data_IF_119819319006
#
_entry.id   IF_119819319006
#
_cell.length_a   1.000
_cell.length_b   1.000
_cell.length_c   1.000
_cell.angle_alpha   90.00
_cell.angle_beta   90.00
_cell.angle_gamma   90.00
#
_symmetry.space_group_name_H-M   'P 1'
#
loop_
_entity.id
_entity.type
_entity.pdbx_description
1 polymer ?
#
# COMPACT_ATOMS: atom_id res chain seq x y z
N UNK A 1 16.57 -11.78 -10.11
CA UNK A 1 16.23 -11.38 -8.96
C UNK A 1 15.59 -12.51 -8.64
N UNK A 2 16.46 -12.62 -7.02
CA UNK A 2 15.32 -13.89 -6.34
C UNK A 2 14.40 -13.24 -5.57
N UNK A 3 13.37 -13.50 -5.97
CA UNK A 3 12.35 -13.02 -4.83
C UNK A 3 12.71 -13.78 -3.92
N UNK A 4 13.02 -13.73 -2.51
CA UNK A 4 12.92 -14.00 -1.26
C UNK A 4 11.62 -14.23 -1.06
N UNK A 5 11.13 -14.96 -0.30
CA UNK A 5 9.63 -15.51 0.08
C UNK A 5 9.42 -14.05 0.85
N UNK A 6 8.41 -13.56 0.14
CA UNK A 6 7.78 -12.16 1.24
C UNK A 6 6.31 -13.00 1.74
N UNK A 7 6.81 -12.76 2.94
CA UNK A 7 5.49 -13.23 3.85
C UNK A 7 4.14 -12.23 3.41
N UNK A 8 3.06 -12.56 3.36
CA UNK A 8 2.32 -12.11 3.30
C UNK A 8 1.28 -12.28 4.58
N UNK A 9 -0.14 -10.91 4.75
CA UNK A 9 -0.77 -11.04 5.58
C UNK A 9 -1.98 -10.97 4.77
N UNK A 10 -3.13 -11.16 5.20
CA UNK A 10 -4.83 -11.36 4.80
C UNK A 10 -4.79 -11.87 2.97
N UNK A 11 -3.90 -12.38 2.68
CA UNK A 11 -3.50 -13.08 1.06
C UNK A 11 -2.41 -14.06 1.54
N UNK A 12 -2.46 -14.69 0.16
CA UNK A 12 -1.48 -15.68 -0.63
C UNK A 12 -0.63 -14.41 -1.23
N UNK A 13 0.64 -14.99 -1.22
CA UNK A 13 1.55 -14.24 -2.17
C UNK A 13 1.08 -13.62 -3.79
N UNK A 14 1.29 -12.55 -3.68
CA UNK A 14 0.72 -11.89 -4.82
C UNK A 14 2.15 -10.62 -5.81
N UNK A 15 2.37 -10.80 -6.79
CA UNK A 15 2.98 -10.00 -7.50
C UNK A 15 2.38 -9.30 -8.48
N UNK A 16 3.03 -7.95 -8.91
CA UNK A 16 2.42 -6.59 -9.68
C UNK A 16 2.19 -7.51 -11.01
N UNK A 17 3.12 -8.14 -11.61
CA UNK A 17 2.90 -8.79 -12.48
C UNK A 17 1.17 -9.54 -12.68
N UNK A 18 1.08 -10.19 -11.30
CA UNK A 18 -0.22 -11.04 -11.06
C UNK A 18 -1.14 -10.28 -11.09
N UNK A 19 -1.21 -8.69 -11.09
CA UNK A 19 -2.20 -7.98 -10.64
C UNK A 19 -2.12 -6.93 -12.02
N UNK A 20 -2.03 -7.55 -12.86
CA UNK A 20 -2.30 -6.97 -14.36
C UNK A 20 -3.52 -7.11 -14.84
N UNK A 21 -4.06 -5.40 -15.27
CA UNK A 21 -5.76 -5.62 -15.63
C UNK A 21 -6.52 -4.81 -14.41
N UNK A 22 -5.83 -4.75 -13.51
CA UNK A 22 -6.46 -4.19 -12.01
C UNK A 22 -5.34 -3.19 -11.76
N UNK A 23 -6.02 -1.95 -11.44
CA UNK A 23 -5.21 -0.46 -10.76
C UNK A 23 -5.05 -1.41 -9.60
N UNK A 24 -3.36 -0.99 -9.20
CA UNK A 24 -2.97 -0.76 -7.86
C UNK A 24 -2.75 0.64 -7.06
N UNK A 25 -3.11 0.19 -5.62
CA UNK A 25 -2.48 1.63 -4.66
C UNK A 25 -2.10 0.94 -4.06
N UNK A 26 -0.44 0.55 -4.06
CA UNK A 26 0.40 0.06 -3.35
C UNK A 26 1.27 1.44 -2.37
N UNK A 27 0.76 1.18 -1.43
CA UNK A 27 1.26 2.01 0.30
C UNK A 27 2.47 1.31 0.46
N UNK A 28 3.57 2.02 1.25
CA UNK A 28 4.58 1.71 2.20
C UNK A 28 4.15 2.47 3.40
N UNK A 29 4.48 1.75 4.13
CA UNK A 29 4.10 2.16 6.10
C UNK A 29 5.06 0.83 6.87
N UNK A 30 4.68 1.44 8.21
CA UNK A 30 5.53 0.94 9.28
C UNK A 30 4.04 1.18 10.43
N UNK A 31 3.78 -0.38 11.21
CA UNK A 31 2.69 -0.15 12.02
C UNK A 31 2.84 0.81 13.41
N UNK A 32 3.81 1.25 13.49
CA UNK A 32 4.67 2.15 15.01
C UNK A 32 4.34 3.38 14.32
N UNK A 33 4.61 4.15 13.16
CA UNK A 33 4.85 5.29 11.75
C UNK A 33 3.47 5.94 12.36
N UNK A 34 3.57 7.32 13.07
CA UNK A 34 2.34 8.29 13.74
C UNK A 34 1.51 8.28 12.50
N UNK A 35 2.23 8.83 11.32
CA UNK A 35 1.74 9.47 10.35
C UNK A 35 1.33 8.62 8.95
N UNK A 36 1.90 7.47 9.40
CA UNK A 36 1.75 5.61 8.52
C UNK A 36 -0.46 5.61 9.20
N UNK A 37 -0.39 5.73 10.74
CA UNK A 37 -1.90 5.54 11.01
C UNK A 37 -2.69 6.50 10.72
N UNK A 38 -2.28 7.85 10.32
CA UNK A 38 -3.41 8.92 10.31
C UNK A 38 -4.02 8.77 8.71
N UNK A 39 -2.84 7.68 7.52
CA UNK A 39 -3.61 7.34 6.40
C UNK A 39 -4.13 6.12 6.27
N UNK A 40 -4.23 5.08 7.42
CA UNK A 40 -5.25 3.96 7.58
C UNK A 40 -6.50 4.37 7.11
N UNK A 41 -7.26 5.65 7.59
CA UNK A 41 -8.85 4.95 7.07
C UNK A 41 -9.08 5.49 6.03
N UNK A 42 -8.14 6.37 5.24
CA UNK A 42 -8.19 6.76 3.92
C UNK A 42 -8.18 5.35 2.98
N UNK A 43 -6.83 4.00 3.39
CA UNK A 43 -6.71 2.95 2.78
C UNK A 43 -7.74 1.88 3.23
N UNK A 44 -8.02 2.26 4.21
CA UNK A 44 -9.40 1.18 4.18
C UNK A 44 -10.64 1.54 3.62
N UNK A 45 -11.15 2.84 3.56
CA UNK A 45 -12.06 3.39 3.06
C UNK A 45 -11.83 2.78 0.92
N UNK A 46 -10.91 3.63 0.65
CA UNK A 46 -10.30 3.06 -0.66
C UNK A 46 -10.27 1.47 -0.63
N UNK A 47 -10.41 0.80 0.11
CA UNK A 47 -10.22 -0.84 -0.29
C UNK A 47 -11.88 -1.25 -0.16
N UNK A 48 -12.88 -0.50 0.76
CA UNK A 48 -14.43 -1.30 0.94
C UNK A 48 -14.68 -0.57 -0.15
N UNK A 49 -14.75 1.08 -0.85
CA UNK A 49 -15.04 1.26 -2.26
C UNK A 49 -14.75 0.98 -3.08
N UNK A 50 -13.42 0.08 -3.59
CA UNK A 50 -13.08 -0.34 -4.85
C UNK A 50 -12.65 -1.63 -5.17
N UNK A 51 -12.66 -2.63 -3.58
CA UNK A 51 -12.40 -3.99 -3.77
C UNK A 51 -13.30 -4.80 -4.59
N UNK A 52 -12.92 -5.63 -5.93
CA UNK A 52 -13.89 -6.23 -6.44
C UNK A 52 -13.93 -5.39 -7.65
N UNK A 53 -13.85 -4.32 -7.72
CA UNK A 53 -14.20 -3.50 -9.06
C UNK A 53 -13.08 -2.83 -9.80
N UNK A 54 -11.91 -3.67 -9.79
CA UNK A 54 -10.74 -3.68 -10.42
C UNK A 54 -9.72 -2.64 -9.90
N UNK A 55 -9.60 -2.66 -8.32
CA UNK A 55 -8.76 -1.95 -7.69
C UNK A 55 -8.00 -3.00 -6.65
N UNK A 56 -6.95 -2.84 -6.49
CA UNK A 56 -6.32 -3.91 -5.48
C UNK A 56 -5.39 -2.90 -4.50
N UNK A 57 -5.62 -2.74 -3.74
CA UNK A 57 -5.02 -2.37 -1.89
C UNK A 57 -4.02 -3.12 -2.20
N UNK A 58 -2.49 -2.52 -1.79
CA UNK A 58 -1.97 -3.17 -1.27
C UNK A 58 -0.51 -2.61 -0.59
N UNK A 59 -1.14 -3.17 0.54
CA UNK A 59 0.41 -2.45 2.03
C UNK A 59 1.89 -2.89 1.56
N UNK A 60 2.65 -2.68 1.81
CA UNK A 60 4.05 -2.81 1.61
C UNK A 60 4.84 -2.57 3.44
N UNK A 61 4.61 -2.95 3.78
CA UNK A 61 5.13 -3.11 5.52
C UNK A 61 6.62 -3.16 6.06
N UNK A 62 7.49 -1.73 5.66
CA UNK A 62 9.09 -1.87 5.77
C UNK A 62 9.09 -1.29 7.26
N UNK A 63 9.78 -2.11 8.28
CA UNK A 63 9.92 -1.61 9.43
C UNK A 63 10.96 -0.84 9.79
N UNK A 64 10.72 -0.06 10.58
CA UNK A 64 11.91 1.03 11.07
C UNK A 64 12.18 0.58 12.23
N UNK A 65 11.92 -0.15 13.53
CA UNK A 65 12.17 -0.41 14.70
C UNK A 65 12.33 -2.05 14.89
N UNK A 66 13.12 -2.25 15.76
CA UNK A 66 12.69 -4.30 15.71
C UNK A 66 11.67 -4.52 16.17
N UNK A 67 10.67 -4.17 16.85
CA UNK A 67 9.39 -4.32 16.88
C UNK A 67 8.85 -4.68 16.41
N UNK A 68 8.62 -4.04 14.93
CA UNK A 68 8.08 -3.87 14.08
C UNK A 68 8.34 -5.16 12.76
N UNK A 69 9.31 -5.25 13.21
CA UNK A 69 10.59 -6.45 12.22
C UNK A 69 9.37 -7.96 12.61
N UNK A 70 9.26 -7.84 13.84
CA UNK A 70 7.95 -9.01 14.31
C UNK A 70 7.09 -8.97 13.74
N UNK A 71 6.79 -10.34 12.79
CA UNK A 71 5.42 -10.48 12.10
C UNK A 71 4.58 -10.67 12.77
N UNK A 72 4.37 -11.19 13.72
CA UNK A 72 3.42 -11.63 14.91
C UNK A 72 2.80 -10.25 15.46
N UNK A 73 3.89 -9.19 15.24
CA UNK A 73 3.13 -7.86 16.07
C UNK A 73 2.59 -7.35 14.77
N UNK A 74 3.50 -7.67 13.36
CA UNK A 74 2.67 -6.84 12.61
C UNK A 74 1.30 -7.62 12.05
N UNK A 75 0.83 -8.85 12.27
CA UNK A 75 -0.27 -9.25 12.31
C UNK A 75 -1.55 -9.21 13.48
N UNK A 76 -0.93 -8.73 14.71
CA UNK A 76 -2.01 -8.46 15.65
C UNK A 76 -1.83 -6.71 15.63
N UNK A 77 -1.44 -6.32 15.17
CA UNK A 77 -1.71 -4.92 14.80
C UNK A 77 -2.83 -4.65 13.78
N UNK A 78 -2.73 -5.03 12.62
CA UNK A 78 -3.54 -5.53 11.39
C UNK A 78 -4.94 -5.64 11.88
N UNK A 79 -4.85 -6.42 12.77
CA UNK A 79 -6.40 -7.44 12.98
C UNK A 79 -6.78 -6.50 13.88
N UNK A 80 -5.88 -5.74 15.08
CA UNK A 80 -6.88 -4.84 16.07
C UNK A 80 -7.32 -4.00 14.91
N UNK A 81 -6.71 -2.94 14.51
CA UNK A 81 -6.36 -2.13 13.43
C UNK A 81 -7.77 -2.39 11.81
N UNK A 82 -8.29 -3.91 12.15
CA UNK A 82 -9.00 -4.02 10.76
C UNK A 82 -8.78 -3.28 9.84
N UNK A 83 -7.46 -3.93 9.41
CA UNK A 83 -6.53 -3.45 8.04
C UNK A 83 -6.69 -5.07 7.22
N UNK A 84 -7.76 -4.60 6.15
CA UNK A 84 -8.38 -6.28 5.84
C UNK A 84 -7.77 -6.47 3.97
N UNK A 85 -7.23 -5.13 3.61
CA UNK A 85 -6.25 -5.47 2.54
C UNK A 85 -4.54 -6.25 2.77
N UNK A 86 -4.45 -6.77 1.68
CA UNK A 86 -3.36 -7.91 1.08
C UNK A 86 -2.24 -6.39 2.26
N UNK A 87 -1.31 -7.27 2.64
CA UNK A 87 0.01 -6.87 3.56
C UNK A 87 1.05 -7.46 3.16
N UNK A 88 1.74 -6.87 1.87
CA UNK A 88 3.50 -7.56 1.74
C UNK A 88 4.27 -7.15 3.18
N UNK A 89 5.24 -8.06 3.84
CA UNK A 89 6.72 -8.09 4.54
C UNK A 89 7.44 -8.05 4.05
N UNK A 90 8.31 -6.57 4.13
CA UNK A 90 9.29 -5.77 3.47
C UNK A 90 10.67 -5.93 4.65
N UNK A 91 10.13 -6.69 4.87
CA UNK A 91 11.41 -7.34 6.52
C UNK A 91 13.09 -6.53 6.15
N UNK A 92 13.44 -7.13 5.26
CA UNK A 92 14.79 -6.39 4.73
C UNK A 92 14.76 -5.16 3.95
N UNK A 93 13.77 -4.29 4.05
CA UNK A 93 13.85 -2.98 2.94
C UNK A 93 14.08 -3.08 1.33
N UNK A 94 13.52 -4.51 1.24
CA UNK A 94 15.03 -4.52 -0.43
C UNK A 94 13.45 -4.11 -1.19
N UNK A 95 12.20 -4.45 -1.28
CA UNK A 95 11.37 -3.24 -2.06
C UNK A 95 11.52 -1.82 -1.74
N UNK A 96 11.48 -1.45 -0.26
CA UNK A 96 12.23 0.00 -0.23
C UNK A 96 13.24 0.45 -0.94
N UNK A 97 13.92 0.02 -0.80
CA UNK A 97 14.95 0.09 -1.60
C UNK A 97 15.03 0.21 -3.19
N UNK A 98 14.51 -0.93 -3.60
CA UNK A 98 13.96 -1.38 -5.27
C UNK A 98 13.33 -0.27 -6.17
N UNK A 99 12.34 0.52 -5.15
CA UNK A 99 11.36 1.80 -5.40
C UNK A 99 12.65 3.34 -5.31
N UNK A 100 13.08 2.69 -4.38
CA UNK A 100 14.44 4.51 -4.06
C UNK A 100 13.04 4.86 -3.11
N UNK A 101 12.39 4.43 -2.40
CA UNK A 101 11.72 5.49 -1.27
C UNK A 101 12.38 5.67 -0.51
N UNK A 102 11.85 6.67 0.47
CA UNK A 102 12.63 8.06 1.25
C UNK A 102 11.46 8.25 2.87
N UNK A 103 10.46 7.81 2.64
CA UNK A 103 9.73 8.78 3.65
C UNK A 103 8.85 7.87 3.75
N UNK A 104 8.43 7.07 5.06
CA UNK A 104 6.72 6.92 5.49
C UNK A 104 5.83 8.12 5.96
N UNK A 105 4.69 7.81 5.37
CA UNK A 105 4.16 6.71 4.24
C UNK A 105 4.13 7.92 2.98
N UNK A 106 4.31 6.48 2.38
CA UNK A 106 4.21 6.64 0.95
C UNK A 106 3.29 5.92 0.33
N UNK A 107 2.66 6.27 -1.36
CA UNK A 107 1.43 5.59 -1.68
C UNK A 107 1.82 5.93 -3.54
N UNK A 108 1.44 4.99 -4.23
CA UNK A 108 1.86 5.01 -5.41
C UNK A 108 0.72 3.77 -6.28
N UNK A 109 0.07 4.90 -7.23
CA UNK A 109 -0.66 4.13 -8.06
C UNK A 109 -0.54 3.80 -9.59
N UNK A 110 -0.76 2.40 -9.83
CA UNK A 110 -0.37 1.63 -10.81
C UNK A 110 -1.45 1.15 -11.77
N UNK A 111 -1.07 1.57 -12.92
CA UNK A 111 -2.52 1.46 -13.92
C UNK A 111 -2.20 0.00 -14.13
N UNK A 112 -3.42 -0.41 -14.95
CA UNK A 112 -3.60 -1.76 -15.26
C UNK A 112 -2.69 -2.63 -16.26
N UNK A 113 -1.69 -1.76 -16.99
CA UNK A 113 -0.67 -2.41 -17.64
C UNK A 113 0.70 -2.33 -16.79
N UNK A 114 0.26 -2.01 -15.60
CA UNK A 114 1.79 -1.96 -15.01
C UNK A 114 2.76 -0.78 -14.77
N UNK A 115 2.36 0.36 -15.25
CA UNK A 115 3.16 1.45 -15.07
C UNK A 115 2.75 2.29 -14.10
N UNK A 116 3.79 2.77 -13.08
CA UNK A 116 3.52 4.02 -12.40
C UNK A 116 2.91 5.18 -12.30
N UNK A 117 1.71 5.83 -12.31
CA UNK A 117 1.01 6.91 -12.82
C UNK A 117 1.43 8.19 -12.01
N UNK A 118 0.76 7.70 -10.59
CA UNK A 118 0.82 8.88 -9.57
C UNK A 118 1.53 8.12 -8.34
N UNK A 119 1.51 9.78 -7.77
CA UNK A 119 1.92 9.14 -5.90
C UNK A 119 2.31 10.43 -5.21
N UNK A 120 2.14 9.86 -3.72
CA UNK A 120 1.57 10.58 -2.92
C UNK A 120 3.26 10.69 -1.58
N UNK A 121 3.52 11.66 -0.99
CA UNK A 121 4.64 11.24 -0.04
C UNK A 121 3.99 12.09 1.26
N UNK A 122 3.93 11.21 2.15
CA UNK A 122 3.81 12.32 3.88
C UNK A 122 2.14 11.60 3.86
N UNK A 123 1.43 12.49 4.92
CA UNK A 123 0.25 12.16 4.92
C UNK A 123 -1.05 12.95 4.14
N UNK A 124 -1.75 11.99 3.58
CA UNK A 124 -2.52 12.74 2.39
C UNK A 124 -3.22 14.10 2.34
N UNK A 125 -3.68 14.28 3.77
CA UNK A 125 -4.39 15.27 4.16
C UNK A 125 -3.43 16.22 4.92
N UNK A 126 -2.50 16.45 5.12
CA UNK A 126 -1.49 17.14 6.15
C UNK A 126 -1.53 18.35 5.67
N UNK A 127 -1.74 19.40 6.71
CA UNK A 127 -2.17 20.50 6.96
C UNK A 127 -3.04 20.94 5.53
N UNK A 128 -4.17 20.61 5.23
CA UNK A 128 -5.40 21.41 4.71
C UNK A 128 -4.82 20.21 3.09
N UNK A 129 -4.00 19.64 2.66
CA UNK A 129 -3.76 19.25 1.71
C UNK A 129 -5.21 18.42 1.21
N UNK A 130 -5.26 18.68 -0.27
CA UNK A 130 -6.47 17.54 -0.26
C UNK A 130 -5.85 16.47 -1.07
N UNK A 131 -4.54 15.57 -0.55
CA UNK A 131 -4.17 14.39 -1.02
C UNK A 131 -5.30 13.11 -0.99
N UNK A 132 -6.22 12.75 -0.35
CA UNK A 132 -6.86 11.50 -0.27
C UNK A 132 -7.74 12.13 -1.12
N UNK A 133 -8.77 13.13 -1.79
CA UNK A 133 -9.45 13.34 -2.93
C UNK A 133 -8.63 13.65 -3.92
N UNK A 134 -7.37 13.85 -4.05
CA UNK A 134 -7.02 13.93 -5.38
C UNK A 134 -6.56 12.32 -5.84
N UNK A 135 -5.57 11.46 -5.17
CA UNK A 135 -5.60 9.90 -5.72
C UNK A 135 -6.65 9.37 -5.64
N UNK A 136 -7.86 9.47 -4.76
CA UNK A 136 -8.93 8.90 -5.04
C UNK A 136 -9.64 9.51 -6.71
N UNK A 137 -9.79 10.29 -6.72
CA UNK A 137 -9.88 10.82 -8.16
C UNK A 137 -8.85 10.31 -9.06
N UNK A 138 -7.95 10.17 -9.10
CA UNK A 138 -6.96 9.47 -9.53
C UNK A 138 -7.06 8.14 -10.05
N UNK A 139 -7.29 7.12 -8.52
CA UNK A 139 -7.98 5.84 -8.91
C UNK A 139 -8.89 5.80 -10.18
N UNK A 140 -10.15 6.32 -9.81
CA UNK A 140 -10.84 6.36 -10.70
C UNK A 140 -10.75 6.70 -12.37
N UNK A 141 -10.03 8.13 -12.73
CA UNK A 141 -9.51 7.75 -13.83
C UNK A 141 -8.49 6.80 -14.25
N UNK A 142 -7.80 6.07 -13.53
CA UNK A 142 -7.02 5.00 -13.99
C UNK A 142 -8.25 3.61 -14.41
N UNK A 143 -9.23 3.67 -13.23
CA UNK A 143 -10.04 2.45 -13.68
C UNK A 143 -11.05 3.18 -15.37
N UNK A 144 -11.56 3.98 -15.30
CA UNK A 144 -11.65 4.37 -16.41
C UNK A 144 -10.65 4.18 -17.88
N UNK A 145 -9.77 3.94 -17.89
CA UNK A 145 -8.86 3.70 -19.18
C UNK A 145 -9.05 2.39 -19.30
N UNK A 146 -9.28 2.17 -20.57
CA UNK A 146 -9.05 0.85 -21.40
C UNK A 146 -7.69 0.25 -21.32
N UNK A 147 -7.66 -0.90 -21.37
CA UNK A 147 -6.11 -1.94 -21.29
C UNK A 147 -5.62 -1.85 -22.21
#
# INVERSE_FOLDING_TARGET
MQCVPVCFVNTKPVTLASLRGQVVALHFFAFGCSNCVNNQPHYKAWHDRFSGRGVTLLGLHTPETARERDVANLKADAKTRQLLYPIAVDGKAANWDAWSNNMWPSVYLIDKRGYVRYWWYGELNWQGAKGEETMRRRIDELLAEKE
#
